data_IF_889222715984
#
_entry.id   IF_889222715984
#
_cell.length_a   1.000
_cell.length_b   1.000
_cell.length_c   1.000
_cell.angle_alpha   90.00
_cell.angle_beta   90.00
_cell.angle_gamma   90.00
#
_symmetry.space_group_name_H-M   'P 1'
#
loop_
_entity.id
_entity.type
_entity.pdbx_description
1 polymer ?
#
# COMPACT_ATOMS: atom_id res chain seq x y z
N UNK A 1 -16.43 10.90 -2.68
CA UNK A 1 -15.25 11.97 -2.66
C UNK A 1 -15.79 13.10 -3.23
N UNK A 2 -15.59 14.38 -2.77
CA UNK A 2 -15.58 15.62 -3.43
C UNK A 2 -14.55 16.34 -4.08
N UNK A 3 -14.60 16.64 -5.10
CA UNK A 3 -13.17 16.63 -6.17
C UNK A 3 -12.52 18.06 -5.13
N UNK A 4 -12.94 18.38 -4.53
CA UNK A 4 -12.01 19.59 -4.02
C UNK A 4 -10.77 19.25 -3.10
N UNK A 5 -10.94 17.87 -2.10
CA UNK A 5 -9.67 16.99 -1.40
C UNK A 5 -9.27 15.93 -2.66
N UNK A 6 -9.08 15.78 -3.29
CA UNK A 6 -8.52 15.15 -4.51
C UNK A 6 -7.20 15.42 -4.28
N UNK A 7 -5.63 14.37 -4.25
CA UNK A 7 -4.45 14.68 -4.23
C UNK A 7 -4.31 14.78 -5.87
N UNK A 8 -3.04 15.35 -5.90
CA UNK A 8 -2.27 15.31 -7.24
C UNK A 8 -2.43 14.11 -8.18
N UNK A 9 -2.06 12.90 -6.96
CA UNK A 9 -1.69 11.67 -7.52
C UNK A 9 -3.16 11.10 -8.60
N UNK A 10 -3.75 11.42 -7.37
CA UNK A 10 -5.86 11.15 -8.30
C UNK A 10 -6.14 11.16 -9.21
N UNK A 11 -5.76 12.98 -9.34
CA UNK A 11 -6.18 13.67 -10.16
C UNK A 11 -5.78 13.17 -11.78
N UNK A 12 -4.25 12.77 -11.99
CA UNK A 12 -3.27 12.34 -12.44
C UNK A 12 -4.02 10.87 -12.69
N UNK A 13 -4.38 10.00 -11.86
CA UNK A 13 -5.00 8.42 -12.18
C UNK A 13 -5.86 8.39 -13.18
N UNK A 14 -7.22 9.51 -12.45
CA UNK A 14 -8.32 10.05 -13.28
C UNK A 14 -8.53 10.09 -14.47
N UNK A 15 -7.29 11.23 -14.78
CA UNK A 15 -7.17 12.05 -16.31
C UNK A 15 -6.59 11.01 -17.08
N UNK A 16 -5.34 10.03 -16.64
CA UNK A 16 -5.04 8.95 -17.18
C UNK A 16 -6.38 8.05 -17.53
N UNK A 17 -7.08 7.13 -17.15
CA UNK A 17 -8.17 6.48 -17.42
C UNK A 17 -9.01 7.04 -18.13
N UNK A 18 -9.37 8.17 -18.02
CA UNK A 18 -10.51 8.84 -19.37
C UNK A 18 -9.72 8.99 -20.61
N UNK A 19 -8.59 9.32 -20.30
CA UNK A 19 -8.03 9.51 -21.93
C UNK A 19 -7.60 7.65 -21.98
N UNK A 20 -7.29 6.71 -21.85
CA UNK A 20 -6.92 5.51 -22.24
C UNK A 20 -7.74 4.80 -21.96
N UNK A 21 -9.29 4.97 -21.72
CA UNK A 21 -10.53 4.32 -21.67
C UNK A 21 -10.81 3.75 -22.94
N UNK A 22 -10.81 5.01 -23.76
CA UNK A 22 -11.26 4.00 -25.11
C UNK A 22 -10.02 3.93 -26.20
N UNK A 23 -8.57 3.94 -25.57
CA UNK A 23 -7.54 3.19 -25.96
C UNK A 23 -7.79 1.55 -25.56
N UNK A 24 -7.73 1.60 -23.93
CA UNK A 24 -7.36 0.01 -23.95
C UNK A 24 -8.65 -0.85 -23.97
N UNK A 25 -9.68 -0.46 -24.85
CA UNK A 25 -10.98 -1.47 -25.19
C UNK A 25 -10.13 -2.68 -26.29
N UNK A 26 -9.24 -1.89 -27.16
CA UNK A 26 -8.49 -2.95 -27.99
C UNK A 26 -7.30 -3.08 -27.60
N UNK A 27 -7.14 -2.94 -26.71
CA UNK A 27 -5.56 -3.64 -26.09
C UNK A 27 -5.77 -4.22 -24.57
N UNK A 28 -6.85 -4.68 -24.23
CA UNK A 28 -7.48 -5.49 -23.15
C UNK A 28 -6.70 -6.50 -22.91
N UNK A 29 -6.16 -7.32 -24.14
CA UNK A 29 -5.26 -8.65 -23.65
C UNK A 29 -3.72 -8.39 -23.26
N UNK A 30 -3.10 -6.97 -23.99
CA UNK A 30 -2.27 -6.42 -23.66
C UNK A 30 -2.27 -5.79 -21.91
N UNK A 31 -3.64 -4.98 -21.59
CA UNK A 31 -3.59 -4.82 -20.34
C UNK A 31 -3.42 -6.21 -19.07
N UNK A 32 -3.85 -7.48 -19.75
CA UNK A 32 -3.82 -8.51 -18.82
C UNK A 32 -2.46 -8.90 -18.01
N UNK A 33 -1.63 -9.03 -19.04
CA UNK A 33 -0.43 -9.11 -18.47
C UNK A 33 0.14 -8.88 -17.22
N UNK A 34 0.61 -9.05 -16.54
CA UNK A 34 0.81 -9.12 -15.10
C UNK A 34 2.31 -7.86 -15.04
N UNK A 35 2.50 -7.13 -13.97
CA UNK A 35 3.74 -6.35 -13.87
C UNK A 35 3.90 -5.07 -15.08
N UNK A 36 3.01 -5.54 -15.82
CA UNK A 36 2.95 -4.11 -17.19
C UNK A 36 3.62 -2.57 -16.23
N UNK A 37 5.08 -1.74 -17.12
CA UNK A 37 4.72 -0.91 -16.67
C UNK A 37 3.90 0.14 -16.81
N UNK A 38 3.04 0.97 -15.95
CA UNK A 38 2.91 2.26 -16.49
C UNK A 38 3.31 3.63 -16.91
N UNK A 39 2.69 4.60 -17.88
CA UNK A 39 3.61 5.35 -18.38
C UNK A 39 4.54 5.85 -16.85
N UNK A 40 5.21 6.92 -18.08
CA UNK A 40 5.66 7.88 -17.23
C UNK A 40 5.90 9.05 -15.91
N UNK A 41 4.53 9.38 -16.30
CA UNK A 41 3.80 9.74 -14.86
C UNK A 41 4.18 9.13 -14.04
N UNK A 42 3.45 7.88 -13.87
CA UNK A 42 3.45 7.12 -13.03
C UNK A 42 4.85 5.76 -12.51
N UNK A 43 5.85 6.51 -12.76
CA UNK A 43 7.14 5.75 -13.07
C UNK A 43 7.66 4.46 -12.43
N UNK A 44 6.97 4.93 -11.19
CA UNK A 44 7.20 3.03 -10.12
C UNK A 44 6.05 2.37 -10.31
N UNK A 45 4.88 2.59 -10.40
CA UNK A 45 3.55 1.49 -10.94
C UNK A 45 4.19 0.80 -11.95
N UNK A 46 3.01 -0.01 -11.67
CA UNK A 46 2.69 -1.38 -12.02
C UNK A 46 1.07 -1.68 -12.55
N UNK A 47 0.93 -2.39 -13.36
CA UNK A 47 -0.24 -2.85 -14.28
C UNK A 47 -0.85 -3.63 -14.28
N UNK A 48 -1.76 -4.35 -13.66
CA UNK A 48 -1.96 -5.41 -13.64
C UNK A 48 -3.59 -5.81 -13.96
N UNK A 49 -3.98 -6.10 -15.37
CA UNK A 49 -4.99 -6.12 -16.05
C UNK A 49 -4.97 -4.78 -16.23
N UNK A 50 -6.09 -4.59 -15.98
CA UNK A 50 -6.70 -2.96 -16.15
C UNK A 50 -6.18 -2.12 -14.44
N UNK A 51 -6.08 -2.97 -13.81
CA UNK A 51 -5.56 -2.37 -12.05
C UNK A 51 -4.34 -1.79 -11.97
N UNK A 52 -4.04 -1.16 -11.53
CA UNK A 52 -3.08 0.23 -11.70
C UNK A 52 -2.44 0.23 -9.56
N UNK A 53 -1.15 -0.08 -9.51
CA UNK A 53 -0.69 -0.09 -8.73
C UNK A 53 0.26 1.05 -8.81
N UNK A 54 0.68 2.08 -7.67
CA UNK A 54 1.15 3.49 -7.66
C UNK A 54 1.69 3.90 -6.57
N UNK A 55 2.74 3.46 -6.49
CA UNK A 55 3.56 4.27 -4.86
C UNK A 55 3.81 5.81 -5.11
N UNK A 56 2.91 6.08 -3.79
CA UNK A 56 2.77 7.29 -3.03
C UNK A 56 3.58 7.13 -2.00
N UNK A 57 4.36 8.28 -1.65
CA UNK A 57 5.37 8.45 -0.59
C UNK A 57 4.08 9.41 0.36
N UNK A 58 4.58 8.87 1.64
CA UNK A 58 3.73 9.00 2.76
C UNK A 58 4.25 9.92 3.53
N UNK A 59 5.51 9.53 4.53
CA UNK A 59 6.00 10.24 5.44
C UNK A 59 7.67 9.93 5.19
N UNK A 60 8.79 11.11 5.16
CA UNK A 60 9.98 10.17 5.47
C UNK A 60 10.61 9.72 3.61
N UNK A 61 10.91 8.60 3.98
CA UNK A 61 11.73 7.81 3.03
C UNK A 61 10.36 6.23 3.14
N UNK A 62 8.90 6.43 3.70
CA UNK A 62 8.01 5.40 3.38
C UNK A 62 6.94 5.93 2.36
N UNK A 63 6.80 4.51 1.64
CA UNK A 63 5.69 4.53 0.73
C UNK A 63 4.61 4.00 1.34
N UNK A 64 3.44 4.31 0.95
CA UNK A 64 2.09 3.81 0.16
C UNK A 64 1.82 3.47 -0.80
N UNK A 65 0.49 2.77 -1.02
CA UNK A 65 0.31 2.45 -3.02
C UNK A 65 -1.04 3.14 -2.80
N UNK A 66 -1.42 3.15 -4.16
CA UNK A 66 -2.85 3.89 -4.35
C UNK A 66 -3.07 2.43 -5.46
N UNK A 67 -4.05 2.01 -5.78
CA UNK A 67 -4.75 1.71 -6.46
C UNK A 67 -6.07 1.74 -6.79
N UNK A 68 -6.16 1.52 -8.56
CA UNK A 68 -6.85 2.30 -9.33
C UNK A 68 -7.26 1.69 -10.56
N UNK A 69 -8.39 1.90 -10.84
CA UNK A 69 -9.06 0.95 -12.22
C UNK A 69 -8.74 1.77 -12.97
N UNK A 70 -7.91 1.81 -14.10
CA UNK A 70 -7.71 3.05 -15.33
C UNK A 70 -8.93 2.75 -16.09
N UNK A 71 -9.70 1.63 -16.17
CA UNK A 71 -10.78 1.82 -17.59
C UNK A 71 -11.79 2.84 -16.58
N UNK A 72 -12.14 2.56 -15.41
CA UNK A 72 -13.42 3.58 -14.98
C UNK A 72 -12.99 4.57 -14.18
N UNK A 73 -11.47 4.98 -14.05
CA UNK A 73 -10.52 6.04 -13.73
C UNK A 73 -10.96 6.43 -12.38
N UNK A 74 -11.13 5.14 -11.33
CA UNK A 74 -11.34 5.55 -10.12
C UNK A 74 -10.50 4.71 -9.21
N UNK A 75 -10.11 5.72 -8.14
CA UNK A 75 -9.23 4.96 -6.79
C UNK A 75 -9.87 4.21 -6.10
N UNK A 76 -9.64 2.64 -5.87
CA UNK A 76 -10.47 1.80 -4.98
C UNK A 76 -9.72 1.89 -3.82
N UNK A 77 -8.61 2.59 -3.77
CA UNK A 77 -7.62 1.96 -2.49
C UNK A 77 -6.53 2.72 -2.13
N UNK A 78 -6.48 3.71 -1.35
CA UNK A 78 -5.34 4.75 -1.70
C UNK A 78 -4.41 4.98 -0.33
N UNK A 79 -4.56 3.77 0.41
CA UNK A 79 -3.34 3.60 1.62
C UNK A 79 -2.54 2.39 1.83
N UNK A 80 -2.58 1.50 1.00
CA UNK A 80 -2.03 0.10 1.18
C UNK A 80 -0.48 0.03 1.49
N UNK A 81 -0.49 -0.17 2.80
CA UNK A 81 1.21 -0.29 3.33
C UNK A 81 2.03 -0.92 2.64
N UNK A 82 1.67 -2.21 2.32
CA UNK A 82 3.08 -3.25 1.74
C UNK A 82 2.49 -3.79 0.40
N UNK A 83 3.62 -3.51 -0.43
CA UNK A 83 3.39 -3.74 -2.08
C UNK A 83 3.07 -4.87 -1.89
N UNK A 84 3.63 -6.19 -1.49
CA UNK A 84 2.40 -7.38 -1.55
C UNK A 84 1.30 -7.15 -1.26
N UNK A 85 0.76 -6.89 -0.50
CA UNK A 85 -0.63 -6.63 -0.34
C UNK A 85 -1.35 -5.78 -1.17
N UNK A 86 -0.46 -5.18 -1.56
CA UNK A 86 -1.34 -4.15 -2.87
C UNK A 86 -1.17 -5.32 -4.27
N UNK A 87 -0.09 -5.84 -4.34
CA UNK A 87 -0.07 -7.02 -5.91
C UNK A 87 -1.11 -8.12 -5.46
N UNK A 88 -1.56 -8.57 -4.91
CA UNK A 88 -2.47 -9.19 -4.25
C UNK A 88 -3.68 -8.81 -3.80
N UNK A 89 -3.94 -7.33 -3.68
CA UNK A 89 -5.55 -6.73 -3.73
C UNK A 89 -5.41 -6.67 -5.49
N UNK A 90 -4.71 -6.29 -6.34
CA UNK A 90 -4.99 -5.91 -7.65
C UNK A 90 -5.01 -6.66 -8.52
N UNK A 91 -4.13 -8.40 -7.89
CA UNK A 91 -4.56 -9.20 -8.76
C UNK A 91 -6.46 -9.56 -8.44
N UNK A 92 -7.13 -9.64 -7.57
CA UNK A 92 -8.44 -9.49 -7.20
C UNK A 92 -9.20 -9.14 -7.68
N UNK A 93 -8.97 -7.97 -7.60
CA UNK A 93 -9.82 -6.59 -8.69
C UNK A 93 -9.01 -6.94 -10.04
N UNK A 94 -8.75 -7.16 -10.50
CA UNK A 94 -8.39 -7.24 -11.96
C UNK A 94 -9.48 -8.71 -12.30
N UNK A 95 -9.08 -9.95 -11.54
CA UNK A 95 -9.99 -10.87 -11.70
C UNK A 95 -11.60 -11.18 -11.32
N UNK A 96 -11.47 -9.68 -11.10
CA UNK A 96 -13.12 -9.31 -10.66
C UNK A 96 -13.73 -10.07 -9.54
N UNK A 97 -12.73 -10.11 -8.46
CA UNK A 97 -12.95 -11.39 -7.40
C UNK A 97 -13.13 -10.20 -6.10
N UNK A 98 -14.18 -10.38 -5.21
CA UNK A 98 -14.13 -9.47 -4.09
C UNK A 98 -12.37 -9.86 -3.01
N UNK A 99 -11.83 -8.72 -2.77
CA UNK A 99 -10.46 -9.00 -2.23
C UNK A 99 -10.88 -9.87 -0.38
N UNK A 100 -10.39 -10.33 -0.04
CA UNK A 100 -10.21 -11.33 1.46
C UNK A 100 -10.10 -9.83 2.63
N UNK A 101 -11.24 -10.09 3.20
CA UNK A 101 -11.01 -8.82 4.67
C UNK A 101 -9.72 -8.81 5.01
N UNK A 102 -9.23 -10.37 5.31
CA UNK A 102 -7.95 -10.67 6.41
C UNK A 102 -7.10 -9.90 5.13
N UNK A 103 -6.29 -10.11 4.35
CA UNK A 103 -5.85 -9.47 3.52
C UNK A 103 -5.40 -7.68 4.18
N UNK A 104 -6.45 -7.23 3.90
CA UNK A 104 -6.77 -6.01 4.42
C UNK A 104 -6.69 -5.25 5.70
N UNK A 105 -7.01 -6.32 6.55
CA UNK A 105 -7.17 -6.19 8.10
C UNK A 105 -5.51 -6.24 8.32
N UNK A 106 -4.94 -7.32 8.25
CA UNK A 106 -3.42 -7.51 8.38
C UNK A 106 -2.34 -6.29 8.02
N UNK A 107 -3.02 -5.49 6.35
CA UNK A 107 -2.19 -4.76 5.67
C UNK A 107 -2.15 -3.42 7.13
N UNK A 108 -3.26 -3.28 7.38
CA UNK A 108 -4.22 -1.98 8.18
C UNK A 108 -3.05 -1.92 9.71
N UNK A 109 -3.62 -3.22 9.96
CA UNK A 109 -2.55 -4.38 11.34
C UNK A 109 -0.76 -3.17 11.49
N UNK A 110 -0.41 -4.21 10.37
CA UNK A 110 1.31 -3.66 10.09
C UNK A 110 1.62 -2.24 9.76
N UNK A 111 0.72 -1.22 9.02
CA UNK A 111 0.87 0.51 9.38
C UNK A 111 0.61 0.60 10.68
N UNK A 112 -0.22 0.32 11.65
CA UNK A 112 -0.50 0.75 12.54
C UNK A 112 0.44 0.79 13.65
N UNK A 113 1.40 -0.81 13.36
CA UNK A 113 2.72 -0.99 14.91
C UNK A 113 3.62 0.01 13.70
N UNK A 114 3.77 0.28 12.52
CA UNK A 114 4.72 1.15 12.46
C UNK A 114 4.88 2.71 12.83
N UNK A 115 3.48 3.04 13.11
CA UNK A 115 2.99 3.87 13.84
C UNK A 115 3.55 3.89 15.26
N UNK A 116 3.38 2.60 15.82
CA UNK A 116 3.61 2.84 17.23
C UNK A 116 5.28 2.23 17.41
N UNK A 117 5.92 1.66 16.53
CA UNK A 117 7.40 1.97 16.46
C UNK A 117 7.97 3.08 16.61
N UNK A 118 7.67 4.43 15.26
CA UNK A 118 8.06 5.62 15.21
C UNK A 118 7.26 6.14 16.58
N UNK A 119 6.44 6.24 17.28
CA UNK A 119 5.96 6.68 18.56
C UNK A 119 6.60 6.19 19.61
N UNK A 120 7.03 4.85 19.69
CA UNK A 120 8.17 4.32 20.92
C UNK A 120 9.29 4.79 20.33
N UNK A 121 10.12 5.19 18.98
CA UNK A 121 11.33 5.77 19.20
C UNK A 121 11.47 7.33 19.66
N UNK A 122 10.21 7.87 19.37
CA UNK A 122 10.31 9.09 19.99
C UNK A 122 10.58 9.32 21.23
N UNK A 123 9.48 8.65 22.35
CA UNK A 123 9.22 8.40 23.55
C UNK A 123 10.59 8.04 24.05
N UNK A 124 11.48 7.50 23.31
CA UNK A 124 13.00 6.63 24.03
C UNK A 124 13.66 7.95 24.28
N UNK A 125 13.71 9.25 22.68
CA UNK A 125 14.54 9.40 22.58
C UNK A 125 14.43 10.86 24.02
N UNK A 126 12.81 10.94 24.12
CA UNK A 126 12.66 12.19 24.92
C UNK A 126 13.14 11.66 26.63
N UNK A 127 12.72 10.25 26.96
CA UNK A 127 13.12 9.50 28.04
C UNK A 127 14.48 9.61 28.57
N UNK A 128 15.66 9.39 27.34
CA UNK A 128 16.56 9.99 27.07
C UNK A 128 17.39 11.07 27.59
N UNK A 129 16.75 12.15 27.02
CA UNK A 129 17.02 13.56 27.19
C UNK A 129 16.59 14.10 28.54
N UNK A 130 15.20 13.26 28.95
CA UNK A 130 14.96 14.00 30.64
C UNK A 130 15.70 12.53 31.47
N UNK A 131 16.76 11.88 31.32
CA UNK A 131 17.19 11.18 31.80
C UNK A 131 16.44 10.13 32.97
N UNK A 132 15.32 9.86 32.26
CA UNK A 132 14.28 9.10 33.10
C UNK A 132 14.35 7.57 32.60
N UNK A 133 15.41 6.70 33.13
CA UNK A 133 15.16 5.01 32.98
C UNK A 133 13.96 4.52 32.87
N UNK A 134 13.04 4.54 34.12
CA UNK A 134 11.94 4.04 33.74
C UNK A 134 11.13 4.36 32.45
N UNK A 135 10.81 5.38 32.22
CA UNK A 135 9.96 5.47 31.06
C UNK A 135 10.92 5.05 30.01
N UNK A 136 12.43 5.23 30.33
CA UNK A 136 13.18 4.19 28.80
C UNK A 136 12.67 2.91 28.99
N UNK A 137 12.52 2.27 29.64
CA UNK A 137 12.52 0.83 29.46
C UNK A 137 11.28 0.33 29.52
N UNK A 138 10.30 1.00 29.61
CA UNK A 138 8.84 0.79 29.43
C UNK A 138 8.94 1.03 28.00
N UNK A 139 9.00 1.89 26.92
CA UNK A 139 9.58 2.66 25.63
C UNK A 139 10.03 1.25 25.19
N UNK A 140 11.19 0.85 25.52
CA UNK A 140 11.87 -0.14 24.63
C UNK A 140 11.13 -1.46 24.49
N UNK A 141 10.66 -1.81 25.78
CA UNK A 141 9.51 -3.05 25.54
C UNK A 141 8.32 -3.08 24.37
N UNK A 142 7.70 -1.36 24.58
CA UNK A 142 6.89 -1.06 23.49
C UNK A 142 7.27 -1.47 22.20
N UNK A 143 8.61 -0.47 22.16
CA UNK A 143 8.94 -1.25 20.35
C UNK A 143 9.22 -2.67 20.25
N UNK A 144 10.00 -3.28 21.02
CA UNK A 144 10.31 -4.89 21.04
C UNK A 144 9.10 -5.39 20.59
N UNK A 145 7.71 -4.79 21.22
CA UNK A 145 6.41 -5.55 21.32
C UNK A 145 5.97 -5.03 19.36
N UNK A 146 6.51 -3.53 19.24
CA UNK A 146 5.34 -3.28 17.97
C UNK A 146 5.98 -3.89 16.72
N UNK A 147 7.75 -4.14 17.18
CA UNK A 147 8.56 -4.69 15.86
C UNK A 147 8.10 -6.26 15.44
N UNK A 148 7.58 -7.29 17.02
CA UNK A 148 7.69 -8.03 16.83
C UNK A 148 6.25 -8.01 15.81
N UNK A 149 5.14 -7.27 16.89
CA UNK A 149 3.96 -7.50 15.96
C UNK A 149 3.94 -6.79 14.14
N UNK A 150 4.70 -5.89 14.11
CA UNK A 150 5.05 -5.42 12.82
C UNK A 150 5.61 -6.89 11.73
N UNK A 151 6.86 -7.69 11.96
CA UNK A 151 7.37 -8.92 11.72
C UNK A 151 6.36 -9.86 11.40
N UNK A 152 5.52 -10.10 11.99
CA UNK A 152 4.28 -11.01 12.19
C UNK A 152 3.23 -10.73 10.83
N UNK A 153 2.71 -9.49 11.23
CA UNK A 153 1.74 -9.26 10.20
C UNK A 153 2.74 -8.89 8.56
N UNK A 154 3.86 -9.06 8.27
CA UNK A 154 4.43 -9.20 6.89
C UNK A 154 4.88 -10.72 7.08
N UNK A 155 5.31 -10.89 7.66
CA UNK A 155 5.57 -12.58 7.69
C UNK A 155 3.83 -13.08 6.98
N UNK A 156 2.55 -13.10 7.71
CA UNK A 156 1.50 -13.19 7.02
C UNK A 156 1.39 -13.06 6.11
N UNK A 157 1.64 -12.02 5.20
CA UNK A 157 1.05 -11.21 3.70
C UNK A 157 2.38 -12.15 3.25
N UNK A 158 3.11 -12.38 3.05
CA UNK A 158 4.26 -12.87 2.70
C UNK A 158 3.92 -14.53 2.23
N UNK A 159 3.27 -14.94 3.38
CA UNK A 159 2.67 -16.35 3.42
C UNK A 159 1.43 -16.27 2.33
N UNK A 160 0.54 -15.28 2.32
CA UNK A 160 -0.95 -15.45 1.64
C UNK A 160 -0.21 -15.11 0.14
N UNK A 161 0.95 -14.85 -0.24
CA UNK A 161 1.49 -13.75 -1.23
C UNK A 161 2.19 -14.93 -1.98
N UNK A 162 2.74 -15.94 -0.68
CA UNK A 162 3.42 -17.37 -1.45
C UNK A 162 2.36 -18.47 -1.63
N UNK A 163 1.03 -18.56 -0.79
CA UNK A 163 -0.12 -19.25 -1.71
C UNK A 163 -0.90 -18.91 -2.70
N UNK A 164 -0.80 -17.77 -3.01
CA UNK A 164 -1.42 -17.34 -3.86
C UNK A 164 -0.84 -17.68 -5.47
N UNK A 165 0.41 -17.13 -5.48
CA UNK A 165 1.94 -17.25 -6.15
C UNK A 165 2.31 -18.02 -6.70
N UNK A 166 2.31 -18.97 -5.28
CA UNK A 166 3.53 -20.02 -5.69
C UNK A 166 5.08 -19.64 -5.50
N UNK A 167 5.08 -18.82 -5.01
CA UNK A 167 6.94 -18.02 -4.62
C UNK A 167 7.39 -18.46 -3.35
#
# INVERSE_FOLDING_TARGET
MTGKNKSELVKQIEAYGLKSKLADLAHREQARQPFRHLPKQFSKGILIGNIAIVPKKHTGTRYVYVIADMLEAQVLHDDINLKQTAILVAHYLADGKNVPYNILDVDAKHASQLFDIQSAKRMIREAQKNKDEQMEDVYWDRLDVANRLADECKANIQQIFSDTFGA
#
